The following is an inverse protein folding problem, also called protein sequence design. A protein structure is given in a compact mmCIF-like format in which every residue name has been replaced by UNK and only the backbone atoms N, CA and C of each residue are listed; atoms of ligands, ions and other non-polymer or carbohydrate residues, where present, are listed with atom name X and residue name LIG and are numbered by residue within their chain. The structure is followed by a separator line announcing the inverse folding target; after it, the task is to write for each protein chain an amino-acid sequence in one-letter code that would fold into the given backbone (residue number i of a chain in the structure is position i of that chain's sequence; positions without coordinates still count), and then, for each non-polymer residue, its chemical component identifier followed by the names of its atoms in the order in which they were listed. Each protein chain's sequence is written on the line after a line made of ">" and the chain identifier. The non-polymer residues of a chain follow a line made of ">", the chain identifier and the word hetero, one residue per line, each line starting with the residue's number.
data_IF_777023498745
#
_entry.id   IF_777023498745
#
_cell.length_a   1.000
_cell.length_b   1.000
_cell.length_c   1.000
_cell.angle_alpha   90.00
_cell.angle_beta   90.00
_cell.angle_gamma   90.00
#
_symmetry.space_group_name_H-M   'P 1'
#
loop_
_entity.id
_entity.type
_entity.pdbx_description
1 polymer ?
#
# COMPACT_ATOMS: atom_id res chain seq x y z
N UNK A 1 -17.21 -50.93 -15.84
CA UNK A 1 -18.48 -50.34 -15.47
C UNK A 1 -18.87 -49.10 -14.38
N UNK A 2 -18.34 -48.05 -15.24
CA UNK A 2 -18.14 -46.88 -14.12
C UNK A 2 -19.55 -46.52 -14.62
N UNK A 3 -20.77 -45.99 -13.53
CA UNK A 3 -21.47 -45.67 -13.13
C UNK A 3 -21.14 -44.16 -12.80
N UNK A 4 -21.55 -42.82 -14.58
CA UNK A 4 -21.48 -42.07 -14.15
C UNK A 4 -22.59 -41.47 -13.68
N UNK A 5 -21.91 -40.76 -12.33
CA UNK A 5 -22.66 -39.63 -11.67
C UNK A 5 -23.13 -38.65 -13.01
N UNK A 6 -24.56 -38.38 -12.74
CA UNK A 6 -25.57 -37.96 -13.52
C UNK A 6 -24.73 -35.74 -12.99
N UNK A 7 -24.40 -35.22 -14.02
CA UNK A 7 -24.47 -33.82 -13.92
C UNK A 7 -25.67 -32.97 -13.40
N UNK A 8 -26.20 -32.55 -12.72
CA UNK A 8 -27.71 -32.25 -12.62
C UNK A 8 -27.34 -30.80 -13.18
N UNK A 9 -28.32 -30.28 -14.67
CA UNK A 9 -28.17 -29.14 -15.58
C UNK A 9 -29.07 -28.34 -14.59
N UNK A 10 -28.38 -27.51 -13.50
CA UNK A 10 -28.97 -26.58 -13.17
C UNK A 10 -28.92 -24.92 -13.61
N UNK A 11 -30.33 -24.52 -14.08
CA UNK A 11 -30.08 -22.90 -14.45
C UNK A 11 -29.40 -22.17 -14.01
N UNK A 12 -28.84 -21.32 -13.81
CA UNK A 12 -28.07 -20.63 -12.78
C UNK A 12 -29.77 -19.74 -11.82
N UNK A 13 -29.87 -20.14 -11.29
CA UNK A 13 -31.18 -19.25 -10.08
C UNK A 13 -30.50 -18.37 -9.20
N UNK A 14 -31.04 -17.41 -9.24
CA UNK A 14 -30.86 -16.12 -8.29
C UNK A 14 -31.52 -16.35 -7.01
N UNK A 15 -30.38 -16.28 -5.99
CA UNK A 15 -31.11 -16.45 -4.51
C UNK A 15 -30.55 -15.31 -3.56
N UNK A 16 -31.52 -15.38 -2.27
CA UNK A 16 -30.94 -14.13 -1.17
C UNK A 16 -30.88 -15.25 -0.24
N UNK A 17 -30.03 -14.86 0.71
CA UNK A 17 -30.00 -14.92 2.16
C UNK A 17 -31.51 -15.34 2.75
N UNK A 18 -31.70 -16.22 3.80
CA UNK A 18 -33.23 -15.95 4.40
C UNK A 18 -32.57 -17.12 5.55
N UNK A 19 -32.40 -16.35 6.69
CA UNK A 19 -32.16 -16.90 8.08
C UNK A 19 -32.43 -15.37 8.86
N UNK A 20 -32.16 -15.72 10.14
CA UNK A 20 -32.21 -14.79 11.54
C UNK A 20 -31.02 -14.99 12.48
N UNK A 21 -30.00 -13.78 12.45
CA UNK A 21 -29.44 -14.11 13.53
C UNK A 21 -29.84 -12.94 14.70
N UNK A 22 -29.36 -13.67 15.66
CA UNK A 22 -29.98 -13.66 16.98
C UNK A 22 -29.10 -12.38 17.55
N UNK A 23 -28.30 -12.39 16.84
CA UNK A 23 -26.98 -11.14 17.84
C UNK A 23 -26.10 -11.68 18.73
N UNK A 24 -25.43 -10.52 18.87
CA UNK A 24 -24.26 -10.59 19.53
C UNK A 24 -24.91 -11.13 21.41
N UNK A 25 -25.83 -10.93 21.97
CA UNK A 25 -26.93 -11.62 23.14
C UNK A 25 -26.46 -12.97 23.63
N UNK A 26 -26.37 -13.46 22.38
CA UNK A 26 -26.49 -15.34 22.19
C UNK A 26 -25.55 -15.95 23.19
N UNK A 27 -26.11 -16.75 24.37
CA UNK A 27 -25.37 -17.39 25.71
C UNK A 27 -25.96 -19.05 25.66
N UNK A 28 -24.80 -20.09 25.86
CA UNK A 28 -25.48 -21.45 26.02
C UNK A 28 -26.71 -21.09 27.13
N UNK A 29 -26.79 -20.74 27.89
CA UNK A 29 -27.83 -20.45 29.00
C UNK A 29 -29.04 -19.71 29.03
N UNK A 30 -29.07 -18.73 27.48
CA UNK A 30 -30.23 -18.00 27.10
C UNK A 30 -31.67 -18.74 26.48
N UNK A 31 -32.49 -17.87 27.00
CA UNK A 31 -33.70 -18.15 26.41
C UNK A 31 -34.22 -18.69 24.77
N UNK A 32 -32.85 -18.56 23.80
CA UNK A 32 -32.64 -18.87 22.58
C UNK A 32 -32.02 -20.39 22.40
N UNK A 33 -31.98 -21.15 23.17
CA UNK A 33 -31.76 -22.85 23.13
C UNK A 33 -33.18 -23.49 22.83
N UNK A 34 -33.17 -23.42 21.60
CA UNK A 34 -34.24 -24.12 20.61
C UNK A 34 -35.15 -22.80 20.93
N UNK A 35 -35.08 -21.84 20.80
CA UNK A 35 -36.97 -20.56 20.15
C UNK A 35 -37.20 -20.93 18.55
N UNK A 36 -38.39 -20.77 18.83
CA UNK A 36 -38.44 -20.47 17.76
C UNK A 36 -38.70 -18.91 17.09
N UNK A 37 -38.67 -18.64 16.28
CA UNK A 37 -39.58 -17.23 15.34
C UNK A 37 -40.64 -16.66 16.56
N UNK A 38 -41.74 -17.02 17.04
CA UNK A 38 -42.05 -16.73 17.92
C UNK A 38 -42.08 -16.42 19.48
N UNK A 39 -41.09 -16.86 19.56
CA UNK A 39 -39.93 -16.75 20.87
C UNK A 39 -38.82 -15.35 20.45
N UNK A 40 -38.44 -15.43 19.47
CA UNK A 40 -37.36 -14.59 19.48
C UNK A 40 -38.01 -12.88 19.29
N UNK A 41 -39.08 -13.10 18.26
CA UNK A 41 -40.08 -12.07 18.15
C UNK A 41 -40.61 -11.38 19.65
N UNK A 42 -40.90 -12.09 20.58
CA UNK A 42 -41.66 -11.27 21.53
C UNK A 42 -40.82 -10.34 22.42
N UNK A 43 -39.29 -10.09 22.05
CA UNK A 43 -38.38 -8.93 21.89
C UNK A 43 -38.96 -7.87 21.26
N UNK A 44 -39.56 -7.65 20.24
CA UNK A 44 -39.77 -6.91 19.74
C UNK A 44 -41.34 -6.58 18.38
N UNK A 45 -42.16 -6.25 19.21
CA UNK A 45 -43.39 -6.66 17.59
C UNK A 45 -42.62 -5.20 16.37
N UNK A 46 -43.18 -6.62 16.06
CA UNK A 46 -42.65 -5.74 14.08
C UNK A 46 -41.64 -6.24 13.31
N UNK A 47 -40.59 -7.00 13.76
CA UNK A 47 -39.56 -7.61 13.58
C UNK A 47 -39.90 -8.33 12.80
N UNK A 48 -39.43 -8.59 11.46
CA UNK A 48 -39.36 -9.82 10.99
C UNK A 48 -38.44 -11.29 10.77
N UNK A 49 -39.09 -12.12 11.62
CA UNK A 49 -38.32 -13.43 11.36
C UNK A 49 -38.34 -14.48 10.61
N UNK A 50 -37.64 -15.27 10.20
CA UNK A 50 -37.33 -16.33 9.53
C UNK A 50 -36.38 -17.70 9.82
N UNK A 51 -36.69 -19.01 9.83
CA UNK A 51 -35.78 -19.52 10.29
C UNK A 51 -35.10 -20.06 8.72
N UNK A 52 -33.63 -20.54 8.90
CA UNK A 52 -33.13 -21.41 10.80
C UNK A 52 -32.66 -19.62 11.22
N UNK A 53 -32.24 -20.34 12.06
CA UNK A 53 -31.70 -18.85 13.48
C UNK A 53 -30.22 -19.28 13.50
N UNK A 54 -29.39 -18.04 13.25
CA UNK A 54 -27.69 -18.61 13.09
C UNK A 54 -27.83 -17.90 14.04
N UNK A 55 -26.63 -18.61 15.18
CA UNK A 55 -25.99 -17.64 16.34
C UNK A 55 -24.46 -17.51 16.31
N UNK A 56 -23.14 -16.85 16.80
CA UNK A 56 -22.42 -16.45 16.62
C UNK A 56 -21.83 -16.30 18.32
N UNK A 57 -21.09 -17.19 18.35
CA UNK A 57 -20.61 -17.51 19.92
C UNK A 57 -19.50 -15.89 20.61
N UNK A 58 -18.80 -15.42 19.38
CA UNK A 58 -18.01 -14.31 19.31
C UNK A 58 -18.75 -12.94 19.61
N UNK A 59 -20.10 -12.74 19.39
CA UNK A 59 -21.11 -11.74 19.05
C UNK A 59 -20.61 -11.12 17.95
N UNK A 60 -19.70 -11.70 16.68
CA UNK A 60 -19.58 -10.95 15.57
C UNK A 60 -20.85 -11.28 14.50
N UNK A 61 -21.17 -10.58 13.56
CA UNK A 61 -21.72 -11.21 12.33
C UNK A 61 -21.56 -12.47 11.87
N UNK A 62 -22.46 -13.37 11.60
CA UNK A 62 -22.47 -14.66 11.58
C UNK A 62 -21.39 -14.61 9.39
N UNK A 63 -20.85 -15.84 9.75
CA UNK A 63 -19.71 -15.71 8.44
C UNK A 63 -21.14 -16.35 7.29
N UNK A 64 -21.54 -15.29 6.45
CA UNK A 64 -22.22 -15.92 5.02
C UNK A 64 -21.48 -17.06 4.28
N UNK A 65 -20.08 -17.01 4.07
CA UNK A 65 -19.27 -17.87 3.14
C UNK A 65 -19.42 -19.33 3.77
N UNK A 66 -19.53 -19.68 5.11
CA UNK A 66 -19.40 -20.89 5.38
C UNK A 66 -20.95 -20.83 5.30
N UNK A 67 -22.22 -20.29 5.96
CA UNK A 67 -23.52 -20.61 5.61
C UNK A 67 -24.27 -20.58 4.09
N UNK A 68 -23.28 -20.40 3.28
CA UNK A 68 -23.52 -20.19 1.98
C UNK A 68 -22.91 -21.95 1.29
N UNK A 69 -21.92 -22.47 1.77
CA UNK A 69 -21.10 -23.49 1.35
C UNK A 69 -21.96 -24.92 1.99
N UNK A 70 -22.16 -24.47 3.03
CA UNK A 70 -22.76 -25.52 3.88
C UNK A 70 -24.32 -25.81 4.27
N UNK A 71 -24.63 -24.66 4.23
CA UNK A 71 -26.55 -24.60 4.95
C UNK A 71 -27.51 -23.62 3.19
N UNK A 72 -26.82 -23.26 2.18
CA UNK A 72 -27.08 -22.62 1.50
C UNK A 72 -28.42 -23.35 0.70
N UNK A 73 -28.66 -24.20 0.79
CA UNK A 73 -30.55 -24.51 0.38
C UNK A 73 -30.85 -23.80 1.38
N UNK A 74 -30.57 -24.49 2.78
CA UNK A 74 -31.92 -24.62 4.08
C UNK A 74 -31.91 -22.45 4.23
N UNK A 75 -30.89 -22.15 4.06
CA UNK A 75 -30.71 -20.89 4.68
C UNK A 75 -30.90 -19.98 3.91
N UNK A 76 -31.09 -20.17 2.27
CA UNK A 76 -31.60 -19.26 1.27
C UNK A 76 -32.53 -19.30 0.44
N UNK A 77 -33.54 -18.11 -0.09
CA UNK A 77 -34.61 -18.53 -1.31
C UNK A 77 -34.09 -18.23 -2.48
N UNK A 78 -35.33 -18.75 -3.07
CA UNK A 78 -34.84 -18.47 -4.70
C UNK A 78 -35.77 -17.25 -4.62
N UNK A 79 -35.05 -16.28 -5.57
CA UNK A 79 -35.54 -14.73 -6.11
C UNK A 79 -36.42 -14.33 -7.30
N UNK A 80 -37.92 -14.78 -6.91
CA UNK A 80 -39.00 -14.24 -8.00
C UNK A 80 -38.61 -12.94 -8.56
N UNK A 81 -38.73 -13.07 -10.28
CA UNK A 81 -38.86 -11.66 -10.61
C UNK A 81 -39.27 -10.52 -9.95
N UNK A 82 -40.62 -10.58 -9.21
CA UNK A 82 -41.29 -9.49 -8.26
C UNK A 82 -40.41 -9.12 -7.05
N UNK A 83 -39.39 -9.99 -6.50
CA UNK A 83 -39.02 -9.96 -5.54
C UNK A 83 -37.66 -9.77 -5.25
N UNK A 84 -36.75 -8.86 -3.62
CA UNK A 84 -35.53 -8.33 -3.70
C UNK A 84 -35.23 -9.00 -2.29
N UNK A 85 -33.74 -8.95 -2.37
CA UNK A 85 -33.34 -9.14 -1.12
C UNK A 85 -33.24 -8.55 0.05
N UNK A 86 -33.49 -8.68 1.19
CA UNK A 86 -33.53 -7.51 2.31
C UNK A 86 -32.95 -8.34 3.53
N UNK A 87 -32.49 -6.83 4.06
CA UNK A 87 -31.60 -7.27 5.06
C UNK A 87 -32.08 -6.44 6.27
N UNK A 88 -32.74 -6.63 7.23
CA UNK A 88 -33.49 -6.30 8.10
C UNK A 88 -32.58 -6.04 9.59
N UNK A 89 -32.26 -4.92 9.79
CA UNK A 89 -31.13 -4.86 10.81
C UNK A 89 -32.01 -4.35 11.91
N UNK A 90 -31.81 -4.20 13.38
CA UNK A 90 -32.25 -3.84 14.72
C UNK A 90 -31.20 -3.22 14.80
N UNK A 91 -31.50 -2.09 15.80
CA UNK A 91 -30.44 -1.42 16.60
C UNK A 91 -31.13 -0.68 17.92
N UNK A 92 -30.08 -0.90 18.66
CA UNK A 92 -30.43 -0.22 19.70
C UNK A 92 -29.25 0.48 21.12
N UNK A 93 -29.46 2.19 20.95
CA UNK A 93 -28.63 2.48 21.29
C UNK A 93 -26.95 2.69 20.13
N UNK A 94 -27.47 2.62 19.04
CA UNK A 94 -26.34 2.43 18.16
C UNK A 94 -25.50 1.40 18.11
N UNK A 95 -26.02 -0.02 18.74
CA UNK A 95 -25.74 -1.01 18.54
C UNK A 95 -26.39 -1.86 18.05
N UNK A 96 -25.88 -2.95 17.40
CA UNK A 96 -27.00 -4.16 16.60
C UNK A 96 -27.33 -5.29 17.45
N UNK A 97 -28.79 -5.21 17.58
CA UNK A 97 -29.42 -6.28 18.18
C UNK A 97 -29.61 -7.64 17.81
N UNK A 98 -30.04 -7.67 16.50
CA UNK A 98 -30.29 -8.86 16.14
C UNK A 98 -30.27 -8.29 14.21
N UNK A 99 -30.31 -9.12 13.40
CA UNK A 99 -30.39 -9.21 11.76
C UNK A 99 -31.04 -10.10 11.65
N UNK A 100 -32.12 -10.34 10.11
CA UNK A 100 -32.85 -10.63 9.71
C UNK A 100 -33.12 -10.76 8.42
N UNK A 101 -32.76 -11.52 7.50
CA UNK A 101 -32.37 -11.96 6.09
C UNK A 101 -33.51 -12.07 5.68
N UNK A 102 -34.35 -11.88 4.08
CA UNK A 102 -35.44 -12.66 3.77
C UNK A 102 -35.34 -11.97 2.32
N UNK A 103 -35.83 -12.97 1.33
CA UNK A 103 -36.59 -12.65 0.11
C UNK A 103 -38.09 -11.43 0.39
N UNK A 104 -38.36 -10.80 -0.40
CA UNK A 104 -39.25 -9.60 0.30
C UNK A 104 -39.48 -9.00 -0.79
N UNK A 105 -40.75 -8.47 -0.86
CA UNK A 105 -41.57 -7.12 -1.82
C UNK A 105 -41.37 -5.87 -0.79
N UNK A 106 -40.56 -4.99 -1.57
CA UNK A 106 -40.61 -3.54 -1.02
C UNK A 106 -40.71 -2.36 -2.08
N UNK A 107 -41.64 -1.30 -1.82
CA UNK A 107 -42.27 -0.55 -2.63
C UNK A 107 -41.74 0.59 -1.71
N UNK A 108 -41.63 1.80 -2.13
CA UNK A 108 -41.54 2.91 -1.65
C UNK A 108 -42.76 4.15 -1.53
N UNK A 109 -43.07 4.86 -0.72
CA UNK A 109 -43.76 6.11 -0.33
C UNK A 109 -44.70 6.37 -2.25
N UNK A 110 -44.60 6.54 -3.14
CA UNK A 110 -44.70 6.37 -4.28
C UNK A 110 -45.30 5.26 -4.75
N UNK A 111 -45.39 3.79 -4.68
CA UNK A 111 -45.27 2.93 -4.64
C UNK A 111 -44.82 2.07 -5.92
N UNK A 112 -43.78 2.85 -6.00
CA UNK A 112 -42.22 2.53 -6.75
C UNK A 112 -41.37 0.90 -6.42
N UNK A 113 -40.89 -0.14 -7.03
CA UNK A 113 -40.48 -0.91 -6.67
C UNK A 113 -39.20 -0.74 -6.41
N UNK A 114 -38.57 -0.95 -5.09
CA UNK A 114 -37.38 -0.60 -4.46
C UNK A 114 -36.65 -1.73 -4.66
N UNK A 115 -35.46 -1.67 -5.96
CA UNK A 115 -34.31 -2.77 -6.36
C UNK A 115 -33.14 -2.64 -5.77
N UNK A 116 -32.52 -1.66 -4.60
CA UNK A 116 -31.26 -1.42 -4.20
C UNK A 116 -31.21 -0.13 -3.47
N UNK A 117 -30.88 0.05 -2.05
CA UNK A 117 -30.74 0.86 -1.53
C UNK A 117 -30.76 0.58 0.10
N UNK A 118 -30.34 1.43 1.13
CA UNK A 118 -30.72 1.49 2.78
C UNK A 118 -31.29 2.75 3.68
N UNK A 119 -32.47 2.20 3.64
CA UNK A 119 -33.41 2.92 4.96
C UNK A 119 -33.13 2.53 6.59
N UNK A 120 -33.27 3.72 6.95
CA UNK A 120 -33.15 3.95 8.13
C UNK A 120 -34.30 4.52 9.03
N UNK A 121 -35.07 3.77 9.44
CA UNK A 121 -35.94 4.51 11.15
C UNK A 121 -35.33 4.40 12.29
N UNK A 122 -35.50 5.57 12.78
CA UNK A 122 -35.29 6.41 13.97
C UNK A 122 -36.18 6.05 15.27
N UNK A 123 -36.43 5.71 15.95
CA UNK A 123 -37.55 5.63 17.05
C UNK A 123 -37.17 5.70 18.18
N UNK A 124 -36.62 7.02 18.86
CA UNK A 124 -35.70 6.93 20.05
C UNK A 124 -34.50 6.52 19.94
N UNK A 125 -34.25 5.84 20.88
CA UNK A 125 -32.76 4.72 21.05
C UNK A 125 -32.97 3.78 20.62
N UNK A 126 -34.19 3.17 19.74
CA UNK A 126 -34.17 2.40 18.78
C UNK A 126 -34.09 2.61 17.34
N UNK A 127 -32.94 1.85 16.40
CA UNK A 127 -32.89 2.45 14.54
C UNK A 127 -33.09 0.90 14.45
N UNK A 128 -33.99 0.78 13.31
CA UNK A 128 -34.10 -0.08 12.23
C UNK A 128 -33.42 0.27 10.98
N UNK A 129 -32.86 -0.50 10.65
CA UNK A 129 -32.16 -0.29 9.06
C UNK A 129 -32.76 -1.46 8.10
N UNK A 130 -33.62 -1.09 7.14
CA UNK A 130 -33.10 -2.43 6.12
C UNK A 130 -32.71 -1.77 4.76
N UNK A 131 -31.83 -3.06 4.33
CA UNK A 131 -31.14 -3.33 2.93
C UNK A 131 -31.84 -3.42 2.22
N UNK A 132 -31.78 -3.42 0.87
CA UNK A 132 -32.25 -3.79 -0.49
C UNK A 132 -31.07 -4.06 -1.71
N UNK A 133 -31.27 -5.42 -2.13
CA UNK A 133 -30.46 -5.24 -3.32
C UNK A 133 -30.90 -6.63 -4.36
N UNK A 134 -30.29 -6.63 -5.47
CA UNK A 134 -30.81 -7.54 -6.54
C UNK A 134 -29.68 -8.49 -6.55
N UNK A 135 -29.83 -10.05 -5.84
CA UNK A 135 -28.67 -10.66 -6.05
C UNK A 135 -28.54 -10.83 -7.92
N UNK A 136 -27.38 -11.85 -8.39
CA UNK A 136 -26.85 -12.30 -9.17
C UNK A 136 -27.24 -13.54 -9.76
N UNK A 137 -27.86 -14.36 -10.57
CA UNK A 137 -28.36 -15.61 -11.05
C UNK A 137 -26.43 -16.39 -10.64
N UNK A 138 -26.76 -17.38 -10.14
CA UNK A 138 -25.62 -18.57 -9.62
C UNK A 138 -24.56 -17.97 -8.86
N UNK A 139 -24.62 -16.75 -8.62
CA UNK A 139 -23.66 -15.99 -7.65
C UNK A 139 -23.94 -16.04 -5.95
N UNK A 140 -22.96 -15.27 -5.16
CA UNK A 140 -23.27 -15.12 -3.77
C UNK A 140 -24.65 -14.11 -3.67
N UNK A 141 -25.51 -14.53 -2.65
CA UNK A 141 -26.44 -13.94 -2.37
C UNK A 141 -25.93 -12.01 -1.97
N UNK A 142 -26.27 -11.30 -2.58
CA UNK A 142 -26.11 -9.54 -2.21
C UNK A 142 -26.82 -9.11 -0.72
N UNK A 143 -27.33 -9.78 -0.05
CA UNK A 143 -27.69 -8.78 0.90
C UNK A 143 -27.03 -9.50 2.30
N UNK A 144 -25.25 -9.19 2.44
CA UNK A 144 -24.63 -9.63 3.00
C UNK A 144 -24.68 -8.08 3.99
N UNK A 145 -24.59 -8.89 5.12
CA UNK A 145 -24.48 -7.18 5.66
C UNK A 145 -22.31 -6.34 6.08
N UNK A 146 -22.66 -6.10 4.86
CA UNK A 146 -21.50 -4.70 4.90
C UNK A 146 -20.50 -4.20 5.66
N UNK A 147 -19.85 -5.07 5.75
CA UNK A 147 -18.77 -3.77 5.92
C UNK A 147 -18.39 -2.91 5.62
N UNK A 148 -18.46 -1.61 6.10
CA UNK A 148 -18.00 -0.55 5.05
C UNK A 148 -16.73 -1.01 4.14
N UNK A 149 -17.07 -0.21 3.04
CA UNK A 149 -15.39 -0.52 1.92
C UNK A 149 -14.39 -0.09 2.45
N UNK A 150 -15.26 1.29 3.50
CA UNK A 150 -13.83 1.78 4.11
C UNK A 150 -12.70 1.02 5.00
N UNK A 151 -12.95 -0.05 5.53
CA UNK A 151 -13.07 -0.85 6.53
C UNK A 151 -12.03 -2.20 5.65
N UNK A 152 -12.20 -2.39 4.88
CA UNK A 152 -11.48 -3.27 3.49
C UNK A 152 -10.46 -2.62 3.37
N UNK A 153 -10.68 -1.26 2.93
CA UNK A 153 -9.51 -0.33 2.00
C UNK A 153 -8.69 0.03 3.30
N UNK A 154 -8.93 0.23 4.71
CA UNK A 154 -7.97 0.54 5.54
C UNK A 154 -6.64 -0.95 5.68
N UNK A 155 -7.21 -2.11 5.62
CA UNK A 155 -6.98 -3.28 5.84
C UNK A 155 -5.59 -3.30 4.61
N UNK A 156 -6.07 -2.88 3.27
CA UNK A 156 -5.13 -3.35 2.25
C UNK A 156 -3.85 -2.40 2.60
N UNK A 157 -4.32 -1.00 3.25
CA UNK A 157 -3.73 0.24 2.96
C UNK A 157 -2.40 0.05 3.96
N UNK A 158 -3.12 -0.60 5.25
CA UNK A 158 -2.23 -0.71 6.60
C UNK A 158 -1.29 -2.22 6.05
N UNK A 159 -1.56 -2.81 5.39
CA UNK A 159 -0.91 -4.28 4.92
C UNK A 159 0.39 -3.59 4.08
N UNK A 160 0.04 -2.67 2.65
CA UNK A 160 0.73 -2.60 2.10
C UNK A 160 1.73 -1.19 2.70
N UNK A 161 1.47 -0.35 3.21
CA UNK A 161 1.91 0.14 3.97
C UNK A 161 3.72 -0.05 4.94
N UNK A 162 2.66 -1.34 6.06
CA UNK A 162 3.63 -1.85 6.74
C UNK A 162 5.09 -3.32 5.71
N UNK A 163 4.83 -3.43 4.48
CA UNK A 163 6.05 -4.22 3.59
C UNK A 163 6.60 -3.07 3.01
N UNK A 164 5.87 -1.92 2.79
CA UNK A 164 6.97 -0.91 2.38
C UNK A 164 8.14 -0.44 3.71
N UNK A 165 7.74 -0.22 4.50
CA UNK A 165 8.38 -0.25 5.92
C UNK A 165 9.48 -1.06 6.39
N UNK A 166 8.89 -2.12 5.98
CA UNK A 166 10.48 -3.13 5.80
C UNK A 166 11.11 -3.45 4.91
N UNK A 167 10.52 -3.61 3.59
CA UNK A 167 11.79 -3.03 2.87
C UNK A 167 12.48 -2.36 2.34
N UNK A 168 12.14 -0.63 3.30
CA UNK A 168 12.90 0.49 2.98
C UNK A 168 13.86 0.25 4.59
N UNK A 169 13.69 -0.66 5.28
CA UNK A 169 14.54 -0.70 6.47
C UNK A 169 15.70 -1.74 6.05
N UNK A 170 15.16 -2.49 5.18
CA UNK A 170 16.49 -3.47 5.00
C UNK A 170 17.14 -2.83 3.84
N UNK A 171 16.67 -2.10 3.00
CA UNK A 171 17.24 -1.11 1.48
C UNK A 171 18.29 -0.43 2.81
N UNK A 172 18.04 0.53 4.00
CA UNK A 172 18.39 1.44 4.99
C UNK A 172 19.69 -0.03 5.69
N UNK A 173 19.50 -1.23 5.56
CA UNK A 173 20.55 -2.11 6.38
C UNK A 173 21.51 -2.08 5.49
N UNK A 174 21.20 -2.35 4.35
CA UNK A 174 22.24 -2.50 3.38
C UNK A 174 23.44 -1.62 2.60
N UNK A 175 23.20 -0.49 3.69
CA UNK A 175 23.95 0.63 2.72
C UNK A 175 24.83 0.74 4.26
N UNK A 176 24.80 -0.08 5.24
CA UNK A 176 26.21 -0.41 6.88
C UNK A 176 27.18 -1.42 6.26
N UNK A 177 26.89 -2.20 4.96
CA UNK A 177 27.86 -3.28 4.92
C UNK A 177 28.84 -2.62 3.42
N UNK A 178 27.99 -1.87 3.15
CA UNK A 178 28.76 -1.54 1.47
C UNK A 178 29.71 -0.91 2.10
N UNK A 179 31.21 -1.27 1.33
CA UNK A 179 32.71 -0.26 1.07
C UNK A 179 32.75 0.64 0.19
N UNK A 180 32.71 1.64 0.38
CA UNK A 180 32.78 2.58 -0.26
C UNK A 180 33.76 3.19 -0.84
N UNK A 181 35.10 2.55 -0.61
CA UNK A 181 36.95 2.81 -1.11
C UNK A 181 37.21 1.83 -2.20
N UNK A 182 37.89 2.98 -2.40
CA UNK A 182 38.70 2.76 -4.30
C UNK A 182 40.06 2.70 -4.37
N UNK A 183 40.56 1.84 -4.80
CA UNK A 183 42.14 2.29 -5.12
C UNK A 183 42.27 3.07 -6.91
N UNK A 184 42.47 4.21 -6.46
CA UNK A 184 43.22 4.91 -7.44
C UNK A 184 44.36 5.12 -7.72
N UNK A 185 45.26 4.69 -8.90
CA UNK A 185 46.36 5.22 -9.30
C UNK A 185 46.28 6.21 -10.15
N UNK A 186 47.68 6.87 -9.64
CA UNK A 186 47.16 8.47 -9.88
C UNK A 186 49.12 8.81 -9.85
N UNK A 187 49.52 9.32 -11.36
CA UNK A 187 50.83 9.46 -12.15
C UNK A 187 50.89 10.76 -12.38
N UNK A 188 51.98 11.84 -12.08
CA UNK A 188 52.01 13.22 -12.62
C UNK A 188 53.12 13.39 -13.51
N UNK A 189 52.53 13.42 -14.55
CA UNK A 189 53.38 13.20 -15.88
C UNK A 189 54.33 14.47 -16.28
N UNK A 190 53.77 15.72 -16.24
CA UNK A 190 54.81 16.93 -16.07
C UNK A 190 54.05 17.93 -15.29
N UNK A 191 54.47 18.73 -14.52
CA UNK A 191 54.31 19.73 -13.65
C UNK A 191 55.51 20.92 -14.01
N UNK A 192 54.66 22.23 -14.73
CA UNK A 192 55.07 23.51 -15.29
C UNK A 192 54.65 24.12 -14.20
N UNK A 193 55.64 25.30 -14.00
CA UNK A 193 55.14 26.17 -12.65
C UNK A 193 55.56 27.90 -14.07
N UNK A 194 54.91 28.79 -14.33
CA UNK A 194 55.11 29.90 -14.78
C UNK A 194 54.49 30.93 -14.51
N UNK A 195 55.80 32.03 -14.09
CA UNK A 195 55.36 32.90 -13.56
C UNK A 195 54.31 33.96 -14.53
N UNK A 196 53.29 34.68 -14.28
CA UNK A 196 52.62 35.24 -15.49
C UNK A 196 52.30 36.57 -15.01
N UNK A 197 52.22 38.06 -15.14
CA UNK A 197 51.33 39.23 -14.89
C UNK A 197 50.43 39.16 -14.85
N UNK A 198 49.74 39.47 -13.64
CA UNK A 198 48.32 39.27 -14.13
C UNK A 198 47.74 40.90 -15.08
N UNK A 199 46.74 40.45 -15.71
CA UNK A 199 46.43 41.24 -16.60
C UNK A 199 45.01 42.11 -15.51
N UNK A 200 44.66 41.97 -14.77
CA UNK A 200 43.95 43.42 -13.61
C UNK A 200 44.84 44.88 -13.44
N UNK A 201 44.52 45.80 -12.61
CA UNK A 201 44.66 46.91 -12.42
C UNK A 201 45.71 46.81 -11.73
N UNK A 202 46.13 46.09 -10.92
CA UNK A 202 48.06 45.95 -10.05
C UNK A 202 48.60 45.23 -11.04
N UNK A 203 49.36 45.39 -10.93
CA UNK A 203 51.06 45.26 -11.06
C UNK A 203 51.51 43.92 -10.78
N UNK A 204 50.72 43.56 -9.60
CA UNK A 204 51.55 42.09 -9.09
C UNK A 204 51.42 40.81 -10.54
N UNK A 205 52.73 40.12 -10.04
CA UNK A 205 52.75 38.73 -10.13
C UNK A 205 51.73 37.56 -10.04
N UNK A 206 51.59 36.50 -10.47
CA UNK A 206 50.88 35.68 -10.06
C UNK A 206 51.30 34.13 -11.10
N UNK A 207 51.56 33.46 -9.76
CA UNK A 207 52.25 32.21 -10.57
C UNK A 207 50.98 31.45 -10.95
N UNK A 208 51.47 30.84 -12.01
CA UNK A 208 50.25 29.75 -12.98
C UNK A 208 51.15 29.02 -13.01
N UNK A 209 50.72 27.85 -12.09
CA UNK A 209 50.64 26.07 -12.00
C UNK A 209 50.18 25.14 -13.48
N UNK A 210 50.63 24.57 -14.21
CA UNK A 210 50.15 23.74 -14.80
C UNK A 210 50.35 22.15 -14.90
N UNK A 211 49.66 21.55 -14.49
CA UNK A 211 50.29 20.46 -14.79
C UNK A 211 49.43 18.88 -15.46
N UNK A 212 50.24 17.89 -15.88
CA UNK A 212 49.54 16.95 -16.78
C UNK A 212 49.34 15.45 -15.77
N UNK A 213 48.40 14.94 -15.39
CA UNK A 213 48.26 13.34 -15.03
C UNK A 213 47.86 12.17 -15.33
N UNK A 214 48.19 11.24 -15.33
CA UNK A 214 47.50 9.65 -15.58
C UNK A 214 46.61 9.37 -14.44
N UNK A 215 45.27 9.34 -14.80
CA UNK A 215 44.54 8.70 -13.72
C UNK A 215 44.00 7.07 -14.20
N UNK A 216 44.08 6.34 -13.41
CA UNK A 216 43.49 4.76 -13.40
C UNK A 216 42.96 4.44 -12.10
N UNK A 217 41.60 4.00 -12.50
CA UNK A 217 41.05 3.54 -11.02
C UNK A 217 39.47 2.93 -11.74
N UNK A 218 39.08 2.00 -10.78
CA UNK A 218 37.53 1.23 -11.15
C UNK A 218 36.71 1.75 -9.97
N UNK A 219 35.54 2.18 -10.52
CA UNK A 219 34.57 2.97 -9.65
C UNK A 219 33.28 1.86 -10.17
N UNK A 220 33.11 1.07 -10.72
CA UNK A 220 32.21 0.02 -11.07
C UNK A 220 31.65 -0.36 -9.94
N UNK A 221 32.14 -0.72 -8.71
CA UNK A 221 31.62 -1.03 -7.68
C UNK A 221 30.72 0.20 -6.65
N UNK A 222 31.20 0.72 -6.83
CA UNK A 222 30.84 2.41 -6.16
C UNK A 222 29.11 2.59 -6.81
N UNK A 223 28.99 2.23 -7.38
CA UNK A 223 27.42 2.05 -8.50
C UNK A 223 26.50 1.15 -7.53
N UNK A 224 25.95 1.53 -6.32
CA UNK A 224 25.33 0.47 -6.02
C UNK A 224 23.81 0.88 -6.29
N UNK A 225 22.79 0.00 -5.66
CA UNK A 225 21.25 0.39 -5.93
C UNK A 225 20.67 1.66 -5.91
N UNK A 226 21.50 2.26 -4.68
CA UNK A 226 20.94 3.97 -4.23
C UNK A 226 21.54 5.52 -5.53
N UNK A 227 23.50 4.75 -5.56
CA UNK A 227 24.16 5.56 -6.26
C UNK A 227 23.71 6.14 -7.72
N UNK A 228 23.42 6.90 -8.44
CA UNK A 228 22.75 7.43 -9.43
C UNK A 228 23.85 7.98 -9.72
N UNK A 229 24.65 8.87 -9.40
CA UNK A 229 25.58 9.49 -9.61
C UNK A 229 26.76 9.74 -9.24
N UNK A 230 28.34 10.34 -9.57
CA UNK A 230 29.30 9.94 -8.79
C UNK A 230 29.94 11.24 -9.48
N UNK A 231 30.50 11.95 -8.02
CA UNK A 231 31.04 13.50 -8.69
C UNK A 231 32.79 13.34 -8.30
N UNK A 232 33.35 13.40 -9.57
CA UNK A 232 34.75 13.16 -9.16
C UNK A 232 34.99 14.54 -9.81
N UNK A 233 36.51 14.96 -8.48
CA UNK A 233 37.23 15.66 -8.61
C UNK A 233 38.56 15.46 -8.32
N UNK A 234 39.50 16.21 -8.74
CA UNK A 234 41.01 16.32 -7.91
C UNK A 234 41.47 17.32 -7.90
N UNK A 235 41.92 17.52 -6.41
CA UNK A 235 42.58 18.55 -5.75
C UNK A 235 44.28 18.28 -5.81
N UNK A 236 45.11 19.88 -5.87
CA UNK A 236 46.09 19.80 -5.48
C UNK A 236 46.23 20.65 -3.60
N UNK A 237 46.97 20.21 -2.96
CA UNK A 237 47.16 20.50 -1.88
C UNK A 237 48.38 20.99 -1.66
N UNK A 238 48.74 22.01 -1.06
CA UNK A 238 50.02 22.44 -1.35
C UNK A 238 50.05 23.67 0.09
N UNK A 239 51.32 24.26 0.52
CA UNK A 239 51.87 25.11 2.10
C UNK A 239 52.38 25.72 1.35
N UNK A 240 52.32 27.47 1.78
CA UNK A 240 52.82 28.45 1.45
C UNK A 240 53.12 29.05 2.95
N UNK A 241 54.48 29.85 2.95
CA UNK A 241 54.70 30.68 4.06
C UNK A 241 53.55 31.24 4.34
N UNK A 242 52.76 31.85 3.69
CA UNK A 242 51.46 32.55 4.50
C UNK A 242 49.80 31.68 4.71
N UNK A 243 50.18 30.71 4.39
CA UNK A 243 48.85 29.57 4.59
C UNK A 243 49.49 28.07 4.97
N UNK A 244 48.91 27.55 5.76
CA UNK A 244 49.01 25.98 5.96
C UNK A 244 48.38 25.65 5.12
N UNK A 245 47.26 25.61 4.11
CA UNK A 245 46.49 24.36 3.75
C UNK A 245 46.07 25.88 2.33
N UNK A 246 46.79 25.04 1.45
CA UNK A 246 45.82 25.60 0.45
C UNK A 246 45.50 24.81 -0.50
N UNK A 247 43.68 24.69 -1.20
CA UNK A 247 43.54 23.46 -1.81
C UNK A 247 43.17 24.15 -3.13
N UNK A 248 43.30 23.75 -4.16
CA UNK A 248 42.94 24.03 -5.41
C UNK A 248 41.98 23.14 -6.12
N UNK A 249 41.07 22.96 -6.66
CA UNK A 249 40.26 21.71 -7.87
C UNK A 249 40.80 22.03 -8.94
N UNK A 250 41.86 21.05 -9.85
CA UNK A 250 42.09 21.04 -11.03
C UNK A 250 41.78 20.52 -12.16
N UNK A 251 40.81 19.39 -11.94
CA UNK A 251 40.22 18.62 -12.59
C UNK A 251 38.74 18.15 -12.01
N UNK A 252 37.19 18.32 -12.91
CA UNK A 252 36.10 17.60 -11.91
C UNK A 252 35.48 16.41 -13.07
N UNK A 253 34.89 15.50 -12.99
CA UNK A 253 34.26 15.08 -13.42
C UNK A 253 32.78 14.76 -12.79
N UNK A 254 31.38 14.60 -13.45
CA UNK A 254 30.52 13.77 -13.43
C UNK A 254 30.20 12.12 -14.14
N UNK A 255 29.87 10.81 -13.43
CA UNK A 255 29.42 10.10 -13.69
C UNK A 255 28.40 9.58 -13.50
N UNK A 256 27.71 9.32 -14.47
CA UNK A 256 26.15 9.18 -14.74
C UNK A 256 26.03 7.24 -14.13
N UNK A 257 25.05 6.78 -13.90
CA UNK A 257 24.79 5.28 -13.85
C UNK A 257 24.41 4.46 -14.96
N UNK A 258 25.06 3.75 -15.21
CA UNK A 258 25.25 2.98 -16.91
C UNK A 258 26.48 3.46 -17.79
N UNK A 259 27.19 4.68 -17.35
CA UNK A 259 28.37 5.31 -17.50
C UNK A 259 29.16 4.09 -17.45
N UNK A 260 30.59 4.43 -18.32
CA UNK A 260 31.93 3.75 -18.12
C UNK A 260 32.63 4.13 -16.76
N UNK A 261 32.44 3.73 -15.92
CA UNK A 261 32.75 4.01 -14.77
C UNK A 261 34.66 3.26 -14.62
N UNK A 262 34.91 2.65 -15.44
CA UNK A 262 36.59 2.03 -15.65
C UNK A 262 37.38 3.09 -15.84
N UNK A 263 37.54 4.32 -14.84
CA UNK A 263 38.43 5.59 -15.92
C UNK A 263 40.05 4.90 -15.99
N UNK A 264 40.69 5.02 -17.27
CA UNK A 264 42.09 4.79 -17.70
C UNK A 264 42.39 6.39 -18.71
N UNK A 265 42.67 7.44 -17.69
CA UNK A 265 43.14 8.49 -18.51
C UNK A 265 44.34 8.86 -18.61
N UNK A 266 45.30 9.28 -19.89
CA UNK A 266 46.45 9.18 -19.81
C UNK A 266 47.20 10.36 -20.74
N UNK A 267 48.06 11.04 -19.86
CA UNK A 267 48.29 12.74 -20.15
C UNK A 267 47.27 13.93 -20.27
N UNK A 268 46.28 13.49 -19.24
CA UNK A 268 45.23 14.65 -18.87
C UNK A 268 45.89 15.95 -18.50
N UNK A 269 45.78 16.91 -19.52
CA UNK A 269 45.36 18.34 -19.00
C UNK A 269 44.59 18.91 -17.95
N UNK A 270 45.27 19.86 -16.82
CA UNK A 270 43.75 20.39 -15.66
C UNK A 270 42.74 21.18 -16.63
N UNK A 271 41.86 21.49 -15.80
CA UNK A 271 41.11 21.92 -17.21
C UNK A 271 40.33 23.41 -16.00
N UNK A 272 40.76 23.19 -14.80
CA UNK A 272 41.22 24.62 -14.04
C UNK A 272 43.18 24.96 -14.14
N UNK A 273 43.54 26.40 -14.32
CA UNK A 273 44.58 26.47 -13.64
C UNK A 273 44.72 26.86 -12.48
N UNK A 274 45.75 26.32 -12.04
CA UNK A 274 46.27 27.08 -10.85
C UNK A 274 46.98 28.35 -10.49
N UNK A 275 46.04 29.05 -9.90
CA UNK A 275 46.51 30.35 -10.01
C UNK A 275 46.87 30.57 -8.42
N UNK A 276 47.83 31.19 -8.05
CA UNK A 276 48.61 31.35 -6.88
C UNK A 276 48.98 33.30 -6.57
N UNK A 277 48.66 33.75 -5.56
CA UNK A 277 49.99 34.92 -5.09
C UNK A 277 50.90 34.36 -5.06
N UNK A 278 51.55 35.75 -6.25
CA UNK A 278 52.68 35.45 -6.70
C UNK A 278 54.26 35.54 -5.50
N UNK A 279 55.40 34.64 -6.04
CA UNK A 279 56.69 34.16 -4.80
C UNK A 279 56.00 33.42 -3.91
N UNK A 280 54.94 32.60 -4.09
CA UNK A 280 54.04 31.45 -3.37
C UNK A 280 54.15 29.77 -3.68
N UNK A 281 54.79 29.83 -4.74
CA UNK A 281 54.66 28.29 -5.44
C UNK A 281 55.92 27.69 -5.97
#
# INVERSE_FOLDING_TARGET
>A
MLVGVTAQSDTPVSRCFQFTWLGPRWNNESIFLNATCSDATRLSSGVPCFQPLVVSYDGTWPDVNYIWANHGEDASCILANNDVCATYTYYFDGHVENSTYMCTRAVDSNDQAISSGCYTQTNGSYATRACFCRSIPGGLPCNVTMYSMLTRGNAILTYTLSVLACLTFLCFLSTLTVDYRTAAQMNTVKVVVKNVPDYGASRERNDLGFLTFDLKTDLSHLFNWNVKQLFLYLTAEYITPNNELNQVVLWDKIILRGENALLDFKNMNTKYYFWDDGNGL
#
